data_IF_851111849375
#
_entry.id   IF_851111849375
#
_cell.length_a   1.000
_cell.length_b   1.000
_cell.length_c   1.000
_cell.angle_alpha   90.00
_cell.angle_beta   90.00
_cell.angle_gamma   90.00
#
_symmetry.space_group_name_H-M   'P 1'
#
loop_
_entity.id
_entity.type
_entity.pdbx_description
1 polymer ?
#
# COMPACT_ATOMS: atom_id res chain seq x y z
N UNK A 1 26.03 1.77 1.27
CA UNK A 1 24.43 1.15 1.47
C UNK A 1 23.47 1.79 2.44
N UNK A 2 22.80 2.20 1.59
CA UNK A 2 21.16 2.71 2.57
C UNK A 2 20.46 1.97 3.20
N UNK A 3 20.38 2.05 4.60
CA UNK A 3 19.51 1.32 5.71
C UNK A 3 17.64 1.47 5.01
N UNK A 4 17.60 -0.20 4.72
CA UNK A 4 16.42 -0.04 4.33
C UNK A 4 14.86 0.66 5.47
N UNK A 5 15.00 1.29 6.87
CA UNK A 5 14.43 2.58 7.19
C UNK A 5 14.63 3.76 7.09
N UNK A 6 15.37 3.98 5.80
CA UNK A 6 15.69 5.64 5.14
C UNK A 6 14.01 5.75 4.49
N UNK A 7 13.83 6.68 5.02
CA UNK A 7 12.59 7.30 3.73
C UNK A 7 12.57 7.47 2.72
N UNK A 8 11.81 6.88 1.65
CA UNK A 8 11.62 6.76 0.57
C UNK A 8 12.17 7.94 -0.43
N UNK A 9 12.00 9.23 -0.09
CA UNK A 9 12.54 9.59 -1.42
C UNK A 9 14.05 9.94 -1.12
N UNK A 10 14.20 9.81 0.39
CA UNK A 10 15.94 10.28 0.85
C UNK A 10 16.64 9.43 0.35
N UNK A 11 16.22 8.08 0.62
CA UNK A 11 16.69 6.69 -0.26
C UNK A 11 17.32 6.53 -1.51
N UNK A 12 16.68 7.23 -1.89
CA UNK A 12 17.38 7.00 -3.64
C UNK A 12 17.98 8.27 -4.04
N UNK A 13 17.56 9.30 -3.69
CA UNK A 13 18.52 10.32 -3.22
C UNK A 13 20.44 10.21 -2.69
N UNK A 14 20.20 9.38 -1.60
CA UNK A 14 21.14 8.98 -1.17
C UNK A 14 21.83 8.07 -1.85
N UNK A 15 21.25 7.26 -2.23
CA UNK A 15 21.50 5.92 -2.83
C UNK A 15 22.43 6.14 -4.61
N UNK A 16 22.14 7.75 -4.80
CA UNK A 16 22.58 7.97 -6.16
C UNK A 16 23.47 8.92 -6.30
N UNK A 17 24.40 9.65 -4.92
CA UNK A 17 25.00 10.36 -4.07
C UNK A 17 24.48 11.78 -4.55
N UNK A 18 23.39 12.20 -4.68
CA UNK A 18 22.69 13.23 -4.54
C UNK A 18 21.78 13.74 -5.86
N UNK A 19 21.79 13.03 -6.83
CA UNK A 19 20.57 13.11 -7.81
C UNK A 19 19.50 13.20 -7.55
N UNK A 20 18.70 14.39 -8.03
CA UNK A 20 17.37 14.94 -7.79
C UNK A 20 16.89 14.00 -9.04
N UNK A 21 17.00 13.36 -9.61
CA UNK A 21 15.97 12.40 -10.67
C UNK A 21 15.72 11.35 -10.05
N UNK A 22 16.41 10.53 -9.45
CA UNK A 22 16.14 9.43 -8.57
C UNK A 22 15.09 9.82 -7.54
N UNK A 23 14.83 11.00 -6.89
CA UNK A 23 13.71 11.74 -6.07
C UNK A 23 12.41 11.31 -6.93
N UNK A 24 12.54 12.32 -8.19
CA UNK A 24 11.26 12.39 -9.18
C UNK A 24 11.01 10.88 -9.61
N UNK A 25 12.24 9.71 -9.43
CA UNK A 25 11.63 8.62 -10.38
C UNK A 25 10.81 8.06 -9.36
N UNK A 26 11.42 8.14 -7.51
CA UNK A 26 10.58 7.62 -6.48
C UNK A 26 9.01 7.61 -6.65
N UNK A 27 8.74 9.39 -6.38
CA UNK A 27 7.77 9.81 -6.65
C UNK A 27 6.69 8.99 -7.85
N UNK A 28 7.23 8.86 -8.88
CA UNK A 28 6.08 8.01 -9.76
C UNK A 28 5.90 6.56 -9.46
N UNK A 29 7.43 5.85 -8.80
CA UNK A 29 7.41 4.55 -8.41
C UNK A 29 5.90 4.60 -7.37
N UNK A 30 5.98 5.54 -6.26
CA UNK A 30 4.92 5.45 -4.97
C UNK A 30 3.93 5.84 -5.61
N UNK A 31 3.28 6.84 -6.42
CA UNK A 31 2.21 6.67 -7.51
C UNK A 31 1.63 5.41 -8.27
N UNK A 32 2.49 5.13 -8.79
CA UNK A 32 2.19 3.84 -9.31
C UNK A 32 2.13 2.85 -8.80
N UNK A 33 2.75 2.59 -7.29
CA UNK A 33 1.96 1.55 -6.60
C UNK A 33 1.02 1.84 -5.88
N UNK A 34 0.67 2.77 -5.63
CA UNK A 34 -0.81 3.48 -5.02
C UNK A 34 -1.99 2.91 -6.25
N UNK A 35 -1.65 3.24 -7.36
CA UNK A 35 -2.36 3.39 -8.61
C UNK A 35 -2.66 1.66 -8.96
N UNK A 36 -1.78 0.96 -8.75
CA UNK A 36 -1.57 -0.81 -8.46
C UNK A 36 -2.78 -1.60 -7.21
N UNK A 37 -2.61 -0.73 -6.49
CA UNK A 37 -2.97 -0.98 -4.86
C UNK A 37 -4.03 -1.14 -4.53
N UNK A 38 -4.79 0.15 -5.22
CA UNK A 38 -5.72 0.91 -4.23
C UNK A 38 -6.74 -0.23 -5.16
N UNK A 39 -7.56 -0.84 -6.23
CA UNK A 39 -8.68 -1.56 -6.33
C UNK A 39 -8.71 -3.08 -6.05
N UNK A 40 -7.34 -3.34 -5.42
CA UNK A 40 -7.37 -4.14 -4.67
C UNK A 40 -7.91 -4.10 -3.62
N UNK A 41 -6.96 -3.04 -2.75
CA UNK A 41 -7.91 -2.48 -1.88
C UNK A 41 -9.60 -2.35 -1.16
N UNK A 42 -9.90 -1.84 -2.57
CA UNK A 42 -11.31 -1.62 -2.77
C UNK A 42 -12.03 -3.14 -2.68
N UNK A 43 -11.51 -4.02 -3.37
CA UNK A 43 -12.08 -5.32 -3.61
C UNK A 43 -12.04 -5.72 -2.04
N UNK A 44 -10.72 -6.02 -1.76
CA UNK A 44 -10.83 -6.57 -0.23
C UNK A 44 -11.69 -5.83 1.10
N UNK A 45 -11.90 -4.54 0.96
CA UNK A 45 -12.90 -4.14 2.10
C UNK A 45 -13.72 -4.41 1.59
N UNK A 46 -14.65 -4.82 0.57
CA UNK A 46 -15.94 -4.94 -0.01
C UNK A 46 -16.08 -6.80 0.19
N UNK A 47 -14.90 -7.51 0.20
CA UNK A 47 -15.04 -8.40 0.49
C UNK A 47 -15.17 -8.94 2.45
N UNK A 48 -14.12 -8.31 2.90
CA UNK A 48 -14.57 -7.80 3.87
C UNK A 48 -15.39 -7.62 4.87
N UNK A 49 -16.41 -6.79 4.30
CA UNK A 49 -17.81 -6.12 4.61
C UNK A 49 -18.61 -7.41 4.45
N UNK A 50 -18.91 -8.40 3.43
CA UNK A 50 -19.76 -8.79 3.40
C UNK A 50 -19.73 -10.47 4.59
N UNK A 51 -18.18 -10.59 4.58
CA UNK A 51 -17.66 -12.04 5.65
C UNK A 51 -18.62 -11.72 7.28
N UNK A 52 -17.92 -10.13 7.29
CA UNK A 52 -18.82 -9.54 8.61
C UNK A 52 -20.33 -9.93 9.16
N UNK A 53 -20.83 -9.56 7.54
CA UNK A 53 -22.01 -9.71 7.55
C UNK A 53 -22.65 -11.56 7.88
N UNK A 54 -21.88 -11.71 7.09
CA UNK A 54 -22.06 -13.02 6.90
C UNK A 54 -21.74 -13.80 8.50
N UNK A 55 -21.37 -13.37 8.93
CA UNK A 55 -20.41 -13.59 10.47
C UNK A 55 -21.61 -13.45 11.53
N UNK A 56 -22.31 -12.55 11.22
CA UNK A 56 -23.43 -11.97 12.43
C UNK A 56 -24.65 -12.69 11.80
N UNK A 57 -25.16 -13.05 10.34
CA UNK A 57 -26.02 -13.77 10.24
C UNK A 57 -26.09 -14.77 11.08
N UNK A 58 -24.76 -15.61 10.66
CA UNK A 58 -24.56 -16.75 11.06
C UNK A 58 -24.62 -17.38 12.75
N UNK A 59 -24.35 -16.25 13.69
CA UNK A 59 -24.44 -16.47 15.23
C UNK A 59 -25.94 -15.88 15.14
N UNK A 60 -26.32 -15.13 14.55
CA UNK A 60 -28.20 -14.68 14.98
C UNK A 60 -28.93 -16.47 14.81
N UNK A 61 -28.45 -16.90 13.54
CA UNK A 61 -29.14 -18.22 13.00
C UNK A 61 -28.54 -19.32 14.25
N UNK A 62 -27.29 -19.15 15.53
CA UNK A 62 -27.20 -19.74 16.60
C UNK A 62 -27.58 -20.06 17.81
N UNK A 63 -28.52 -18.55 17.67
CA UNK A 63 -29.47 -18.68 19.19
C UNK A 63 -30.79 -18.77 18.75
#
# INVERSE_FOLDING_TARGET
MVPWTTPVFLSGWLATGGDVRAVIWQVIEVLLAMAIYLPFMKISERAQAKQAEALAENAQDAE
#
